data_IF_216791152665
#
_entry.id   IF_216791152665
#
_cell.length_a   1.000
_cell.length_b   1.000
_cell.length_c   1.000
_cell.angle_alpha   90.00
_cell.angle_beta   90.00
_cell.angle_gamma   90.00
#
_symmetry.space_group_name_H-M   'P 1'
#
loop_
_entity.id
_entity.type
_entity.pdbx_description
1 polymer ?
#
# COMPACT_ATOMS: atom_id res chain seq x y z
N UNK A 1 -23.96 -5.31 -5.39
CA UNK A 1 -23.13 -5.95 -4.68
C UNK A 1 -23.34 -5.25 -3.23
N UNK A 2 -22.90 -6.15 -2.47
CA UNK A 2 -23.52 -5.59 -0.87
C UNK A 2 -21.69 -4.57 -0.42
N UNK A 3 -22.15 -3.51 0.27
CA UNK A 3 -21.28 -2.35 0.31
C UNK A 3 -19.61 -3.11 0.90
N UNK A 4 -20.31 -3.86 2.21
CA UNK A 4 -19.11 -4.58 2.77
C UNK A 4 -18.38 -5.46 1.87
N UNK A 5 -18.91 -5.92 0.63
CA UNK A 5 -18.04 -7.03 0.14
C UNK A 5 -17.01 -6.39 -0.22
N UNK A 6 -17.49 -5.17 -0.79
CA UNK A 6 -17.03 -4.22 -2.23
C UNK A 6 -15.38 -3.51 -1.24
N UNK A 7 -15.72 -2.89 -0.16
CA UNK A 7 -14.68 -2.71 1.05
C UNK A 7 -13.57 -3.96 1.28
N UNK A 8 -14.16 -5.47 1.53
CA UNK A 8 -12.91 -6.35 1.54
C UNK A 8 -12.06 -6.55 0.81
N UNK A 9 -13.15 -6.48 -0.61
CA UNK A 9 -12.05 -6.73 -1.43
C UNK A 9 -11.24 -5.93 -2.08
N UNK A 10 -11.37 -4.66 -1.77
CA UNK A 10 -10.84 -3.28 -2.04
C UNK A 10 -9.15 -3.68 -1.19
N UNK A 11 -10.08 -3.91 -0.02
CA UNK A 11 -8.78 -4.28 1.00
C UNK A 11 -7.60 -4.91 0.45
N UNK A 12 -8.27 -6.48 0.40
CA UNK A 12 -7.33 -7.77 -0.33
C UNK A 12 -6.68 -7.25 -1.71
N UNK A 13 -7.23 -6.93 -2.44
CA UNK A 13 -6.06 -6.06 -3.66
C UNK A 13 -5.49 -5.17 -3.24
N UNK A 14 -5.60 -4.42 -2.05
CA UNK A 14 -4.47 -3.44 -1.78
C UNK A 14 -3.32 -3.88 -1.23
N UNK A 15 -3.88 -4.67 -0.56
CA UNK A 15 -2.55 -5.64 0.55
C UNK A 15 -2.17 -6.52 -0.61
N UNK A 16 -2.14 -7.15 -2.03
CA UNK A 16 -1.48 -7.44 -2.75
C UNK A 16 -0.50 -6.42 -3.60
N UNK A 17 -1.20 -5.64 -4.18
CA UNK A 17 -0.70 -4.75 -4.46
C UNK A 17 0.80 -4.19 -3.77
N UNK A 18 0.60 -4.28 -2.60
CA UNK A 18 1.75 -3.35 -1.89
C UNK A 18 2.52 -5.05 -1.49
N UNK A 19 2.48 -5.90 -1.30
CA UNK A 19 3.07 -7.13 -1.02
C UNK A 19 3.85 -7.64 -2.93
N UNK A 20 2.92 -7.58 -3.93
CA UNK A 20 4.01 -7.35 -5.25
C UNK A 20 4.95 -6.10 -5.43
N UNK A 21 4.40 -5.01 -4.75
CA UNK A 21 5.50 -3.82 -5.17
C UNK A 21 7.04 -4.33 -3.93
N UNK A 22 6.76 -4.63 -2.86
CA UNK A 22 7.70 -5.35 -1.73
C UNK A 22 8.65 -6.38 -2.40
N UNK A 23 7.66 -7.84 -3.26
CA UNK A 23 8.40 -8.35 -3.94
C UNK A 23 9.48 -7.95 -4.89
N UNK A 24 8.85 -6.76 -5.73
CA UNK A 24 9.79 -6.41 -6.85
C UNK A 24 10.73 -5.61 -6.07
N UNK A 25 10.61 -4.80 -5.23
CA UNK A 25 11.37 -4.03 -4.53
C UNK A 25 12.75 -5.28 -4.07
N UNK A 26 12.47 -5.86 -3.44
CA UNK A 26 13.52 -6.95 -2.83
C UNK A 26 14.06 -7.54 -3.41
N UNK A 27 13.95 -7.88 -4.82
CA UNK A 27 14.35 -9.07 -5.86
C UNK A 27 15.16 -7.89 -7.00
N UNK A 28 15.31 -6.68 -6.44
CA UNK A 28 15.89 -5.61 -7.30
C UNK A 28 15.16 -5.53 -8.66
N UNK A 29 14.04 -5.87 -8.77
CA UNK A 29 13.60 -5.73 -9.91
C UNK A 29 12.56 -4.62 -10.32
N UNK A 30 12.88 -3.63 -9.35
CA UNK A 30 12.52 -2.35 -9.83
C UNK A 30 13.14 -1.54 -10.90
N UNK A 31 14.39 -1.92 -10.71
CA UNK A 31 15.53 -0.94 -11.48
C UNK A 31 15.46 -1.30 -12.86
N UNK A 32 14.60 -2.59 -13.18
CA UNK A 32 14.49 -2.47 -14.49
C UNK A 32 13.21 -2.29 -15.34
N UNK A 33 12.77 -1.12 -14.32
CA UNK A 33 11.20 -0.21 -14.67
C UNK A 33 11.92 1.16 -15.35
N UNK A 34 11.14 1.46 -15.96
CA UNK A 34 11.29 2.94 -16.03
C UNK A 34 11.41 3.87 -14.89
N UNK A 35 12.39 4.92 -14.61
CA UNK A 35 12.36 5.63 -13.07
C UNK A 35 10.93 6.32 -12.72
N UNK A 36 10.45 6.91 -13.83
CA UNK A 36 8.94 7.45 -13.23
C UNK A 36 8.06 6.60 -13.59
N UNK A 37 8.02 5.18 -13.91
CA UNK A 37 6.89 4.18 -13.25
C UNK A 37 7.28 3.43 -12.60
N UNK A 38 8.32 3.11 -11.88
CA UNK A 38 9.17 2.97 -10.20
C UNK A 38 8.35 3.93 -9.34
N UNK A 39 8.88 5.24 -9.41
CA UNK A 39 8.72 6.03 -8.40
C UNK A 39 7.07 6.20 -8.37
N UNK A 40 5.90 6.09 -9.70
CA UNK A 40 4.83 5.90 -9.42
C UNK A 40 4.22 4.78 -8.90
N UNK A 41 4.77 4.02 -8.81
CA UNK A 41 4.22 2.13 -8.47
C UNK A 41 4.25 2.06 -6.95
N UNK A 42 5.86 2.65 -6.32
CA UNK A 42 5.67 3.19 -4.98
C UNK A 42 5.14 3.96 -4.54
N UNK A 43 4.93 5.31 -4.66
CA UNK A 43 4.01 6.19 -4.43
C UNK A 43 2.56 5.48 -4.43
N UNK A 44 1.86 4.92 -5.39
CA UNK A 44 0.26 4.37 -5.03
C UNK A 44 0.25 3.24 -3.96
N UNK A 45 1.09 2.53 -4.08
CA UNK A 45 1.50 1.35 -3.35
C UNK A 45 1.49 1.66 -2.14
N UNK A 46 2.35 2.50 -1.59
CA UNK A 46 2.10 3.84 -0.35
C UNK A 46 0.79 4.21 0.30
N UNK A 47 0.26 5.25 -0.33
CA UNK A 47 -0.86 6.03 -0.38
C UNK A 47 -2.03 5.52 -0.62
N UNK A 48 -2.11 4.90 -1.21
CA UNK A 48 -3.70 3.89 -1.76
C UNK A 48 -3.97 2.46 -0.38
N UNK A 49 -2.10 2.11 0.26
CA UNK A 49 -3.05 1.08 1.10
C UNK A 49 -3.19 2.10 2.68
N UNK A 50 -2.19 3.17 2.62
CA UNK A 50 -3.35 4.39 4.01
C UNK A 50 -4.33 4.52 3.35
N UNK A 51 -4.82 5.01 2.62
CA UNK A 51 -6.13 6.27 2.53
C UNK A 51 -6.94 4.98 2.97
N UNK A 52 -6.97 3.47 1.70
CA UNK A 52 -8.33 2.37 2.16
C UNK A 52 -8.00 1.73 3.20
N UNK A 53 -6.85 1.56 4.37
CA UNK A 53 -7.11 1.81 5.29
C UNK A 53 -7.70 2.25 6.51
N UNK A 54 -7.29 3.30 6.30
CA UNK A 54 -7.89 4.53 7.26
C UNK A 54 -9.11 5.07 7.32
N UNK A 55 -9.92 4.47 5.60
CA UNK A 55 -11.22 4.85 5.06
C UNK A 55 -12.14 3.68 5.94
N UNK A 56 -11.63 2.71 6.34
CA UNK A 56 -12.20 1.78 6.40
C UNK A 56 -12.04 1.09 8.01
N UNK A 57 -10.91 2.26 8.67
CA UNK A 57 -10.86 1.91 10.13
C UNK A 57 -12.48 2.89 10.22
N UNK A 58 -12.40 3.97 9.90
CA UNK A 58 -13.24 5.28 10.65
C UNK A 58 -14.75 4.88 9.94
N UNK A 59 -14.86 4.75 8.63
CA UNK A 59 -16.11 4.91 8.10
C UNK A 59 -16.31 3.46 8.15
N UNK A 60 -16.04 2.26 7.86
CA UNK A 60 -16.75 0.90 7.15
C UNK A 60 -17.00 0.28 8.04
N UNK A 61 -18.64 -0.31 8.52
CA UNK A 61 -19.14 -1.03 9.45
C UNK A 61 -18.64 -2.51 9.11
N UNK A 62 -17.35 -2.68 9.19
CA UNK A 62 -16.80 -4.12 8.87
C UNK A 62 -16.15 -4.50 10.40
N UNK A 63 -16.46 -6.00 10.41
CA UNK A 63 -16.00 -7.17 11.57
C UNK A 63 -14.89 -7.00 12.12
N UNK A 64 -14.42 -7.35 13.34
CA UNK A 64 -13.23 -7.15 13.86
C UNK A 64 -12.18 -8.00 12.96
N UNK A 65 -11.91 -8.68 12.30
CA UNK A 65 -11.10 -9.21 10.84
C UNK A 65 -10.47 -8.54 9.83
N UNK A 66 -11.88 -7.41 9.45
CA UNK A 66 -11.22 -6.35 8.42
C UNK A 66 -11.03 -5.36 9.11
N UNK A 67 -10.76 -4.98 9.98
CA UNK A 67 -10.45 -4.05 10.86
C UNK A 67 -8.91 -3.69 11.24
N UNK A 68 -8.45 -5.55 11.44
CA UNK A 68 -7.24 -5.62 11.68
C UNK A 68 -6.70 -5.41 10.42
N UNK A 69 -7.05 -6.24 9.18
CA UNK A 69 -6.45 -6.16 8.10
C UNK A 69 -6.52 -4.87 7.55
N UNK A 70 -7.03 -4.14 7.49
CA UNK A 70 -6.81 -2.87 7.26
C UNK A 70 -6.17 -2.27 8.36
N UNK A 71 -5.82 -2.10 8.92
CA UNK A 71 -4.81 -1.82 10.45
C UNK A 71 -3.17 -2.11 9.21
N UNK A 72 -3.50 -3.34 9.24
CA UNK A 72 -1.93 -3.73 8.42
C UNK A 72 -1.56 -3.34 7.57
N UNK A 73 -2.92 -3.30 6.31
CA UNK A 73 -2.44 -2.41 4.81
C UNK A 73 -1.86 -1.31 5.15
N UNK A 74 -2.28 -0.25 6.09
CA UNK A 74 -2.43 0.85 6.59
C UNK A 74 -0.89 1.19 6.84
N UNK A 75 -0.16 0.19 7.74
CA UNK A 75 0.61 0.56 8.68
C UNK A 75 1.82 0.02 7.33
N UNK A 76 1.52 -0.88 6.72
CA UNK A 76 2.53 -0.98 5.32
C UNK A 76 2.84 -0.09 4.65
N UNK A 77 1.35 0.65 4.18
CA UNK A 77 1.29 1.77 3.17
C UNK A 77 2.13 3.03 3.71
N UNK A 78 2.15 3.25 5.36
CA UNK A 78 3.24 4.31 6.02
C UNK A 78 4.48 3.69 5.66
N UNK A 79 4.80 2.76 6.09
CA UNK A 79 6.55 1.86 5.69
C UNK A 79 6.76 1.90 4.56
N UNK A 80 6.13 1.68 3.84
CA UNK A 80 6.07 2.19 1.65
C UNK A 80 6.68 3.69 1.77
N UNK A 81 5.99 4.24 1.77
CA UNK A 81 5.73 5.89 1.87
C UNK A 81 7.11 6.48 2.71
N UNK A 82 7.50 5.84 3.78
CA UNK A 82 9.07 6.23 4.90
C UNK A 82 10.02 5.59 4.03
N UNK A 83 9.77 4.53 3.54
CA UNK A 83 11.09 3.73 2.78
C UNK A 83 11.12 4.99 1.19
N UNK A 84 10.48 5.23 0.63
CA UNK A 84 10.40 6.31 -0.31
C UNK A 84 10.94 7.34 -0.05
N UNK A 85 10.60 8.48 0.87
CA UNK A 85 11.05 9.38 1.83
C UNK A 85 12.66 9.63 1.91
N UNK A 86 12.94 8.48 2.51
CA UNK A 86 14.58 7.45 3.15
C UNK A 86 14.99 7.55 2.10
N UNK A 87 14.89 7.02 0.40
CA UNK A 87 15.57 6.49 -0.57
C UNK A 87 15.65 7.31 -1.25
N UNK A 88 14.79 8.91 -1.49
CA UNK A 88 15.19 10.45 -1.86
C UNK A 88 16.03 10.98 -1.20
N UNK A 89 15.53 10.84 -0.10
CA UNK A 89 16.97 12.25 1.07
C UNK A 89 18.07 11.23 1.02
N UNK A 90 18.18 9.87 0.68
CA UNK A 90 19.74 9.56 0.27
C UNK A 90 20.03 10.18 -0.92
N UNK A 91 19.09 9.57 -1.93
CA UNK A 91 19.65 10.09 -3.64
C UNK A 91 19.70 11.51 -3.76
N UNK A 92 19.34 12.57 -3.01
CA UNK A 92 19.16 13.70 -2.87
C UNK A 92 20.10 14.66 -2.91
N UNK A 93 20.89 13.81 -2.01
CA UNK A 93 22.37 14.16 -1.63
C UNK A 93 23.69 14.24 -2.87
#
# INVERSE_FOLDING_TARGET
MNKIKVWFVLLVLSFFYQVSFLYIYFTEKLVDFNSRFADTYWITAGLFGVIIGAYIMIKVNIGLFGKILALIVMFFGFGLIGLLLLALAITSM
#
